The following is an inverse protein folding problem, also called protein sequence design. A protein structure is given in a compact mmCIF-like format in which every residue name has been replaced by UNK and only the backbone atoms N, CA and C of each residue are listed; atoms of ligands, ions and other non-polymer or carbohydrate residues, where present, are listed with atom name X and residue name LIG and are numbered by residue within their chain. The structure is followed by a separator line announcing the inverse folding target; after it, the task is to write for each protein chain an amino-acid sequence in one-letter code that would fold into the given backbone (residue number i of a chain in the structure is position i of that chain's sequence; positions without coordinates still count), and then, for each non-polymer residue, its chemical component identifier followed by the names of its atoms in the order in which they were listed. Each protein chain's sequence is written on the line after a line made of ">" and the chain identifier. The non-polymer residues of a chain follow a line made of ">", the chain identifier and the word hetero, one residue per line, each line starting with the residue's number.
data_IF_212610122535
#
_entry.id   IF_212610122535
#
_cell.length_a   1.000
_cell.length_b   1.000
_cell.length_c   1.000
_cell.angle_alpha   90.00
_cell.angle_beta   90.00
_cell.angle_gamma   90.00
#
_symmetry.space_group_name_H-M   'P 1'
#
loop_
_entity.id
_entity.type
_entity.pdbx_description
1 polymer ?
#
# COMPACT_ATOMS: atom_id res chain seq x y z
N UNK A 1 -14.83 -24.37 8.71
CA UNK A 1 -13.90 -25.22 9.29
C UNK A 1 -12.36 -25.42 9.07
N UNK A 2 -12.53 -25.49 7.42
CA UNK A 2 -11.02 -25.45 7.01
C UNK A 2 -10.38 -24.24 7.05
N UNK A 3 -11.00 -23.01 6.98
CA UNK A 3 -9.72 -21.84 7.13
C UNK A 3 -9.04 -22.39 8.65
N UNK A 4 -9.98 -22.62 9.53
CA UNK A 4 -9.18 -22.25 10.79
C UNK A 4 -8.22 -23.10 10.64
N UNK A 5 -7.96 -24.61 10.74
CA UNK A 5 -6.92 -25.48 10.60
C UNK A 5 -6.15 -24.67 10.12
N UNK A 6 -5.44 -24.11 8.64
CA UNK A 6 -5.35 -23.53 7.48
C UNK A 6 -4.31 -22.59 8.24
N UNK A 7 -5.06 -21.33 9.06
CA UNK A 7 -4.20 -20.50 9.71
C UNK A 7 -3.54 -20.96 10.70
N UNK A 8 -3.79 -22.30 11.76
CA UNK A 8 -2.90 -22.66 12.18
C UNK A 8 -1.33 -23.57 11.80
N UNK A 9 -1.68 -23.56 10.65
CA UNK A 9 -0.66 -24.43 10.13
C UNK A 9 0.44 -22.89 9.24
N UNK A 10 -0.23 -22.18 8.97
CA UNK A 10 0.51 -20.57 8.61
C UNK A 10 1.49 -20.33 9.60
N UNK A 11 0.22 -20.31 10.84
CA UNK A 11 1.23 -19.93 12.31
C UNK A 11 2.25 -21.17 12.85
N UNK A 12 2.34 -21.99 12.23
CA UNK A 12 3.07 -23.54 12.80
C UNK A 12 4.47 -22.29 12.93
N UNK A 13 5.69 -23.26 14.73
CA UNK A 13 6.86 -23.20 14.29
C UNK A 13 7.59 -23.89 13.41
N UNK A 14 7.32 -25.15 12.84
CA UNK A 14 7.90 -25.89 11.61
C UNK A 14 7.92 -25.04 10.11
N UNK A 15 9.22 -24.43 10.06
CA UNK A 15 9.14 -23.81 8.58
C UNK A 15 8.50 -25.21 7.63
N UNK A 16 8.91 -26.61 7.52
CA UNK A 16 8.37 -26.80 6.20
C UNK A 16 7.05 -26.94 6.07
N UNK A 17 5.94 -27.18 7.48
CA UNK A 17 4.38 -26.75 7.81
C UNK A 17 3.81 -25.51 6.83
N UNK A 18 4.82 -24.41 7.29
CA UNK A 18 4.75 -23.20 6.69
C UNK A 18 4.90 -22.66 5.31
N UNK A 19 5.88 -23.48 4.37
CA UNK A 19 6.08 -23.47 3.26
C UNK A 19 5.23 -23.95 2.67
N UNK A 20 4.81 -25.36 3.01
CA UNK A 20 4.23 -26.04 2.26
C UNK A 20 2.25 -25.59 2.49
N UNK A 21 1.96 -25.06 3.77
CA UNK A 21 0.60 -24.34 3.31
C UNK A 21 1.01 -22.80 2.64
N UNK A 22 1.57 -22.16 2.44
CA UNK A 22 2.07 -21.28 1.88
C UNK A 22 1.69 -21.40 0.19
N UNK A 23 2.43 -22.66 -0.25
CA UNK A 23 2.12 -23.61 -1.83
C UNK A 23 0.38 -23.37 -1.75
N UNK A 24 -0.14 -23.88 -0.43
CA UNK A 24 -1.35 -24.49 -0.86
C UNK A 24 -2.41 -23.25 -1.06
N UNK A 25 -1.81 -22.19 -0.31
CA UNK A 25 -2.96 -20.96 -0.30
C UNK A 25 -3.21 -20.30 -1.45
N UNK A 26 -2.54 -20.00 -2.52
CA UNK A 26 -2.92 -19.96 -3.53
C UNK A 26 -3.76 -20.43 -4.35
N UNK A 27 -4.17 -21.87 -4.45
CA UNK A 27 -5.55 -22.59 -5.02
C UNK A 27 -6.66 -22.59 -3.51
N UNK A 28 -6.31 -22.11 -2.28
CA UNK A 28 -7.45 -21.85 -1.53
C UNK A 28 -7.74 -20.65 -1.71
N UNK A 29 -7.39 -19.78 -2.19
CA UNK A 29 -7.66 -18.18 -2.66
C UNK A 29 -8.33 -18.26 -3.31
N UNK A 30 -8.07 -19.07 -4.69
CA UNK A 30 -8.80 -19.08 -6.16
C UNK A 30 -10.44 -19.46 -5.81
N UNK A 31 -10.43 -20.38 -4.80
CA UNK A 31 -11.50 -21.35 -4.20
C UNK A 31 -12.78 -20.44 -4.26
N UNK A 32 -14.05 -20.62 -4.93
CA UNK A 32 -15.23 -19.68 -5.09
C UNK A 32 -15.98 -19.47 -3.12
N UNK A 33 -15.80 -20.44 -2.51
CA UNK A 33 -16.12 -20.64 -1.22
C UNK A 33 -15.59 -19.29 -0.36
N UNK A 34 -14.05 -19.30 -0.48
CA UNK A 34 -13.55 -17.96 0.09
C UNK A 34 -13.76 -16.87 -0.87
N UNK A 35 -13.76 -16.73 -2.02
CA UNK A 35 -14.78 -15.44 -2.60
C UNK A 35 -15.74 -14.94 -2.12
N UNK A 36 -16.40 -15.84 -1.75
CA UNK A 36 -18.45 -15.71 -1.23
C UNK A 36 -17.65 -15.64 0.25
N UNK A 37 -16.96 -15.68 1.26
CA UNK A 37 -16.90 -15.69 2.83
C UNK A 37 -16.55 -14.20 3.52
N UNK A 38 -17.78 -14.26 4.34
CA UNK A 38 -17.42 -12.82 4.95
C UNK A 38 -16.22 -12.33 5.33
N UNK A 39 -16.17 -11.06 5.34
CA UNK A 39 -14.79 -10.13 6.08
C UNK A 39 -13.68 -11.14 6.80
N UNK A 40 -14.28 -11.42 7.94
CA UNK A 40 -13.94 -12.11 8.94
C UNK A 40 -12.61 -13.03 8.41
N UNK A 41 -13.17 -14.08 7.53
CA UNK A 41 -12.41 -14.98 7.11
C UNK A 41 -11.20 -15.05 6.57
N UNK A 42 -11.27 -13.20 5.42
CA UNK A 42 -9.86 -12.82 5.33
C UNK A 42 -9.13 -12.19 6.36
N UNK A 43 -9.50 -11.85 7.14
CA UNK A 43 -9.06 -11.16 8.50
C UNK A 43 -8.23 -12.24 9.48
N UNK A 44 -9.08 -13.45 9.35
CA UNK A 44 -8.27 -14.68 10.22
C UNK A 44 -7.09 -15.14 8.91
N UNK A 45 -7.15 -15.27 8.08
CA UNK A 45 -6.38 -15.18 7.01
C UNK A 45 -5.19 -14.30 7.32
N UNK A 46 -5.25 -13.36 6.51
CA UNK A 46 -3.98 -12.29 7.25
C UNK A 46 -3.77 -12.41 8.48
N UNK A 47 -4.48 -12.68 9.68
CA UNK A 47 -3.46 -12.93 11.07
C UNK A 47 -2.58 -14.06 11.07
N UNK A 48 -3.17 -14.94 10.19
CA UNK A 48 -1.95 -16.44 10.06
C UNK A 48 -0.64 -15.60 9.25
N UNK A 49 -1.09 -14.87 7.83
CA UNK A 49 0.16 -14.59 6.99
C UNK A 49 0.96 -13.60 8.07
N UNK A 50 0.63 -12.75 8.91
CA UNK A 50 1.35 -12.00 9.93
C UNK A 50 1.89 -12.77 10.66
N UNK A 51 1.83 -13.79 11.04
CA UNK A 51 2.36 -14.84 11.58
C UNK A 51 3.66 -15.31 10.53
N UNK A 52 2.87 -15.62 9.59
CA UNK A 52 4.43 -16.11 8.49
C UNK A 52 5.33 -15.73 8.57
N UNK A 53 5.00 -14.01 8.57
CA UNK A 53 6.06 -13.26 8.24
C UNK A 53 6.77 -13.11 9.90
N UNK A 54 6.39 -13.09 11.05
CA UNK A 54 6.96 -12.62 12.20
C UNK A 54 7.94 -14.20 12.21
N UNK A 55 7.53 -15.53 12.06
CA UNK A 55 8.37 -16.17 12.69
C UNK A 55 9.90 -16.42 11.21
N UNK A 56 9.79 -15.47 10.20
CA UNK A 56 10.45 -15.38 9.53
C UNK A 56 12.44 -14.49 9.66
N UNK A 57 13.17 -15.22 9.70
CA UNK A 57 14.26 -14.36 11.05
C UNK A 57 15.44 -13.94 9.89
N UNK A 58 15.49 -14.44 8.95
CA UNK A 58 16.39 -14.36 7.94
C UNK A 58 16.57 -13.02 6.82
N UNK A 59 16.87 -12.25 6.36
CA UNK A 59 16.82 -11.48 5.34
C UNK A 59 16.23 -12.11 4.22
N UNK A 60 17.37 -12.93 3.28
CA UNK A 60 16.45 -12.93 2.02
C UNK A 60 15.07 -14.08 2.67
N UNK A 61 14.89 -14.66 3.20
CA UNK A 61 13.52 -15.36 3.41
C UNK A 61 12.87 -14.30 3.34
N UNK A 62 12.65 -13.48 4.38
CA UNK A 62 11.85 -12.03 4.64
C UNK A 62 11.20 -11.46 3.55
N UNK A 63 12.42 -10.81 2.49
CA UNK A 63 12.26 -10.76 1.27
C UNK A 63 11.39 -11.41 0.44
N UNK A 64 11.66 -12.82 0.16
CA UNK A 64 11.16 -13.77 -0.77
C UNK A 64 9.72 -13.74 -0.19
N UNK A 65 9.24 -13.37 1.08
CA UNK A 65 7.82 -13.99 1.40
C UNK A 65 7.56 -12.94 1.42
N UNK A 66 8.02 -11.27 1.43
CA UNK A 66 7.18 -10.40 1.33
C UNK A 66 6.99 -10.69 -0.17
N UNK A 67 7.74 -10.75 -1.35
CA UNK A 67 6.80 -10.60 -2.32
C UNK A 67 5.93 -11.14 -2.58
N UNK A 68 5.88 -13.31 -2.27
CA UNK A 68 5.06 -14.30 -2.41
C UNK A 68 3.81 -13.66 -1.96
N UNK A 69 3.65 -13.13 -0.51
CA UNK A 69 2.40 -12.48 -0.05
C UNK A 69 1.78 -11.48 -0.59
N UNK A 70 2.44 -10.50 -1.42
CA UNK A 70 2.53 -9.57 -2.05
C UNK A 70 1.54 -10.14 -3.66
N UNK A 71 1.79 -11.04 -4.19
CA UNK A 71 1.63 -11.80 -5.37
C UNK A 71 0.60 -12.57 -4.94
N UNK A 72 0.21 -13.09 -4.14
CA UNK A 72 -0.81 -13.25 -3.82
C UNK A 72 -2.34 -12.86 -4.61
N UNK A 73 -2.26 -11.30 -4.36
CA UNK A 73 -3.29 -10.00 -4.65
C UNK A 73 -3.50 -10.24 -6.38
N UNK A 74 -2.46 -11.00 -7.01
CA UNK A 74 -2.75 -11.13 -8.00
C UNK A 74 -3.72 -12.33 -8.80
N UNK A 75 -3.74 -13.20 -7.91
CA UNK A 75 -4.34 -14.28 -7.76
C UNK A 75 -6.25 -14.42 -7.89
N UNK A 76 -6.25 -12.86 -7.79
CA UNK A 76 -8.02 -12.53 -7.94
C UNK A 76 -8.03 -12.05 -9.08
N UNK A 77 -7.03 -11.57 -9.80
CA UNK A 77 -7.36 -11.25 -11.71
C UNK A 77 -7.45 -12.45 -12.29
N UNK A 78 -8.59 -12.07 -13.50
CA UNK A 78 -9.03 -12.61 -14.43
C UNK A 78 -9.35 -11.60 -15.39
N UNK A 79 -8.64 -12.29 -16.57
CA UNK A 79 -8.68 -11.28 -18.10
C UNK A 79 -9.80 -11.05 -18.40
N UNK A 80 -10.88 -12.26 -18.36
CA UNK A 80 -12.48 -12.32 -18.32
C UNK A 80 -13.27 -11.23 -17.98
N UNK A 81 -12.83 -10.15 -16.37
CA UNK A 81 -12.81 -9.67 -15.73
C UNK A 81 -13.04 -7.89 -16.36
N UNK A 82 -12.06 -7.69 -17.49
CA UNK A 82 -12.24 -6.88 -18.24
C UNK A 82 -12.88 -6.84 -19.39
N UNK A 83 -13.56 -8.13 -19.80
CA UNK A 83 -14.37 -8.30 -21.34
C UNK A 83 -15.80 -8.40 -20.73
N UNK A 84 -15.81 -8.32 -19.48
CA UNK A 84 -17.47 -7.98 -18.99
C UNK A 84 -17.47 -6.44 -18.91
N UNK A 85 -18.76 -5.49 -19.53
CA UNK A 85 -18.43 -4.44 -19.18
C UNK A 85 -17.93 -3.26 -17.81
N UNK A 86 -16.78 -2.57 -18.28
CA UNK A 86 -15.81 -2.31 -17.55
C UNK A 86 -16.29 -1.84 -16.47
N UNK A 87 -17.49 -1.40 -16.14
CA UNK A 87 -18.29 -0.62 -15.34
C UNK A 87 -18.84 -1.65 -13.91
N UNK A 88 -18.48 -3.29 -14.27
CA UNK A 88 -19.21 -3.54 -13.23
C UNK A 88 -18.40 -4.27 -11.97
N UNK A 89 -18.28 -3.75 -10.83
CA UNK A 89 -17.40 -4.92 -9.63
C UNK A 89 -17.79 -6.38 -9.58
N UNK A 90 -16.57 -6.79 -10.11
CA UNK A 90 -16.88 -8.54 -10.08
C UNK A 90 -16.44 -9.37 -9.06
N UNK A 91 -17.09 -10.65 -9.12
CA UNK A 91 -16.91 -11.24 -7.38
C UNK A 91 -15.44 -11.57 -7.14
N UNK A 92 -14.42 -10.84 -7.55
CA UNK A 92 -13.21 -11.58 -8.04
C UNK A 92 -12.58 -10.02 -7.06
N UNK A 93 -13.28 -8.87 -7.27
CA UNK A 93 -13.06 -7.60 -6.97
C UNK A 93 -13.14 -7.84 -5.74
N UNK A 94 -14.40 -8.03 -5.34
CA UNK A 94 -14.97 -8.07 -3.94
C UNK A 94 -14.13 -8.77 -3.01
N UNK A 95 -13.64 -10.17 -3.47
CA UNK A 95 -12.53 -10.65 -2.57
C UNK A 95 -11.32 -9.87 -2.37
N UNK A 96 -10.89 -9.26 -3.60
CA UNK A 96 -9.60 -8.75 -3.57
C UNK A 96 -9.71 -7.47 -2.55
N UNK A 97 -10.47 -6.56 -2.66
CA UNK A 97 -11.15 -5.66 -1.45
C UNK A 97 -10.95 -6.26 0.31
N UNK A 98 -11.61 -7.72 0.17
CA UNK A 98 -11.71 -8.18 1.67
C UNK A 98 -10.36 -8.79 2.03
N UNK A 99 -9.84 -9.20 1.06
CA UNK A 99 -8.05 -9.14 1.45
C UNK A 99 -7.26 -8.62 1.05
N UNK A 100 -7.76 -7.11 0.84
CA UNK A 100 -6.95 -5.75 0.76
C UNK A 100 -6.94 -5.24 2.12
N UNK A 101 -8.42 -5.39 2.99
CA UNK A 101 -8.94 -4.62 3.81
C UNK A 101 -8.24 -5.53 5.18
N UNK A 102 -8.30 -6.40 4.71
CA UNK A 102 -8.12 -7.69 6.47
C UNK A 102 -6.34 -6.84 6.03
N UNK A 103 -5.56 -7.44 5.36
CA UNK A 103 -4.28 -7.05 5.17
C UNK A 103 -3.93 -5.66 6.31
N UNK A 104 -4.29 -4.56 5.75
CA UNK A 104 -4.60 -3.14 6.56
C UNK A 104 -4.92 -3.14 8.02
N UNK A 105 -6.04 -3.98 8.36
CA UNK A 105 -6.98 -4.21 9.51
C UNK A 105 -5.56 -4.68 10.12
N UNK A 106 -5.16 -6.36 9.92
CA UNK A 106 -3.94 -6.51 10.72
C UNK A 106 -2.72 -5.86 11.31
N UNK A 107 -2.44 -5.21 10.15
CA UNK A 107 -1.39 -4.37 10.26
C UNK A 107 -1.69 -3.34 11.45
N UNK A 108 -2.92 -2.31 11.11
CA UNK A 108 -3.31 -1.29 12.20
C UNK A 108 -3.67 -1.87 13.80
N UNK A 109 -3.81 -3.19 14.10
CA UNK A 109 -4.01 -3.53 15.35
C UNK A 109 -2.67 -4.42 15.59
N UNK A 110 -1.59 -4.88 14.67
CA UNK A 110 -0.54 -5.28 15.53
C UNK A 110 0.84 -4.33 15.23
N UNK A 111 0.66 -2.91 15.02
CA UNK A 111 1.52 -2.10 14.51
C UNK A 111 2.63 -1.74 15.84
N UNK A 112 2.18 -1.37 16.89
CA UNK A 112 2.63 -1.45 18.25
C UNK A 112 3.31 -2.56 18.37
N UNK A 113 3.17 -3.51 18.70
CA UNK A 113 3.17 -4.50 18.78
C UNK A 113 4.20 -4.87 18.00
N UNK A 114 4.71 -4.72 17.27
CA UNK A 114 6.19 -4.83 16.16
C UNK A 114 7.38 -4.32 16.93
N UNK A 115 8.02 -4.73 17.63
CA UNK A 115 9.68 -4.31 18.00
C UNK A 115 10.37 -4.04 17.04
N UNK A 116 11.23 -3.19 17.53
CA UNK A 116 12.34 -2.59 16.60
C UNK A 116 12.92 -3.47 15.56
N UNK A 117 13.44 -4.41 16.00
CA UNK A 117 13.87 -5.83 15.20
C UNK A 117 13.20 -6.95 14.06
N UNK A 118 11.93 -5.98 14.15
CA UNK A 118 10.64 -6.44 13.50
C UNK A 118 10.34 -5.37 12.29
N UNK A 119 10.52 -4.46 12.88
CA UNK A 119 9.52 -2.94 11.43
C UNK A 119 10.33 -3.44 10.35
N UNK A 120 11.82 -3.70 10.43
CA UNK A 120 12.05 -3.45 8.52
C UNK A 120 11.15 -4.42 7.65
N UNK A 121 10.88 -5.76 8.40
CA UNK A 121 10.80 -6.67 7.29
C UNK A 121 8.73 -6.69 7.17
N UNK A 122 8.56 -5.77 8.16
CA UNK A 122 6.93 -5.28 8.08
C UNK A 122 6.64 -4.08 7.10
N UNK A 123 7.99 -3.47 7.17
CA UNK A 123 7.75 -2.20 6.20
C UNK A 123 7.85 -2.70 4.89
N UNK A 124 9.09 -3.45 4.74
CA UNK A 124 9.05 -4.19 3.39
C UNK A 124 8.18 -4.96 3.19
N UNK A 125 6.96 -5.32 3.97
CA UNK A 125 5.97 -6.48 3.58
C UNK A 125 4.79 -5.28 2.90
N UNK A 126 4.52 -4.35 3.42
CA UNK A 126 3.98 -2.96 3.52
C UNK A 126 4.13 -2.76 1.89
N UNK A 127 5.26 -2.07 1.44
CA UNK A 127 5.78 -1.95 0.60
C UNK A 127 5.21 -2.85 -0.88
N UNK A 128 5.95 -3.90 -0.20
CA UNK A 128 5.18 -5.38 -1.54
C UNK A 128 3.87 -5.64 -1.86
N UNK A 129 2.95 -5.38 -0.63
CA UNK A 129 2.10 -5.50 -0.95
C UNK A 129 1.08 -4.65 -1.27
N UNK A 130 1.35 -3.18 -0.96
CA UNK A 130 1.29 -1.77 -1.88
C UNK A 130 1.16 -1.94 -3.28
N UNK A 131 2.16 -2.42 -3.57
CA UNK A 131 2.98 -2.64 -5.02
C UNK A 131 1.79 -3.45 -5.35
N UNK A 132 2.00 -4.51 -5.14
CA UNK A 132 0.75 -5.67 -5.45
C UNK A 132 -0.73 -5.27 -5.73
N UNK A 133 -1.12 -4.71 -4.36
CA UNK A 133 -2.39 -3.89 -4.77
C UNK A 133 -2.76 -2.69 -5.76
N UNK A 134 -1.84 -1.88 -6.04
CA UNK A 134 -1.66 -1.45 -6.93
C UNK A 134 -1.83 -1.79 -8.83
N UNK A 135 -0.63 -2.84 -8.88
CA UNK A 135 -0.80 -3.90 -9.58
C UNK A 135 -2.07 -4.58 -10.14
N UNK A 136 -2.67 -5.16 -8.90
CA UNK A 136 -3.66 -5.49 -9.66
C UNK A 136 -5.03 -4.36 -10.22
N UNK A 137 -5.17 -3.49 -9.70
CA UNK A 137 -5.73 -2.33 -10.13
C UNK A 137 -5.55 -1.87 -11.78
N UNK A 138 -3.93 -1.65 -11.94
CA UNK A 138 -3.89 -1.58 -13.39
C UNK A 138 -4.01 -2.87 -14.12
N UNK A 139 -3.90 -4.21 -13.67
CA UNK A 139 -4.12 -5.34 -14.51
C UNK A 139 -5.67 -5.25 -14.62
N UNK A 140 -6.42 -4.39 -14.31
CA UNK A 140 -8.19 -4.53 -13.93
C UNK A 140 -8.00 -2.98 -15.16
N UNK A 141 -6.99 -2.59 -16.16
CA UNK A 141 -7.20 -1.39 -16.68
C UNK A 141 -7.44 0.02 -15.64
N UNK A 142 -7.32 0.25 -14.75
CA UNK A 142 -7.68 1.43 -13.76
C UNK A 142 -9.27 1.64 -13.88
N UNK A 143 -10.41 0.34 -14.24
CA UNK A 143 -11.45 0.58 -14.05
C UNK A 143 -12.00 1.23 -12.98
N UNK A 144 -12.79 2.19 -13.20
CA UNK A 144 -12.86 3.56 -12.41
C UNK A 144 -13.96 2.62 -11.48
N UNK A 145 -14.90 2.14 -11.17
CA UNK A 145 -15.55 1.73 -9.92
C UNK A 145 -14.47 0.65 -8.94
N UNK A 146 -13.63 -0.13 -9.73
CA UNK A 146 -12.86 -1.22 -8.68
C UNK A 146 -12.05 0.23 -7.98
N UNK A 147 -11.03 1.25 -8.84
CA UNK A 147 -10.49 1.49 -8.39
C UNK A 147 -11.13 2.61 -7.17
N UNK A 148 -12.68 3.46 -7.24
CA UNK A 148 -13.12 4.04 -6.10
C UNK A 148 -13.64 2.97 -5.32
N UNK A 149 -13.74 1.84 -5.52
CA UNK A 149 -14.05 0.98 -4.25
C UNK A 149 -12.75 0.31 -3.31
N UNK A 150 -11.89 0.65 -4.30
CA UNK A 150 -10.54 0.21 -3.23
C UNK A 150 -9.99 1.90 -2.27
N UNK A 151 -9.84 2.83 -2.95
CA UNK A 151 -10.17 4.09 -2.17
C UNK A 151 -10.88 3.66 -1.68
N UNK A 152 -11.86 4.01 -1.21
CA UNK A 152 -13.13 4.19 -0.19
C UNK A 152 -13.33 2.79 0.92
N UNK A 153 -13.49 1.97 -0.30
CA UNK A 153 -13.60 0.55 1.06
C UNK A 153 -12.35 0.15 1.95
N UNK A 154 -11.15 0.54 1.63
CA UNK A 154 -9.84 -0.07 1.82
C UNK A 154 -8.60 1.04 2.72
N UNK A 155 -8.46 2.12 1.17
CA UNK A 155 -7.55 3.12 1.82
C UNK A 155 -8.25 4.19 2.93
N UNK A 156 -9.45 4.46 2.69
CA UNK A 156 -10.04 5.84 3.17
C UNK A 156 -10.56 5.16 4.32
N UNK A 157 -11.20 3.83 4.30
CA UNK A 157 -11.17 3.39 5.45
C UNK A 157 -10.63 2.75 6.93
N UNK A 158 -9.02 2.93 6.53
CA UNK A 158 -8.32 1.74 7.43
C UNK A 158 -6.77 2.83 7.40
N UNK A 159 -6.18 2.25 6.54
CA UNK A 159 -4.42 3.12 6.71
C UNK A 159 -4.64 5.14 6.28
N UNK A 160 -5.76 5.23 5.74
CA UNK A 160 -5.62 6.61 5.07
C UNK A 160 -6.71 7.28 6.12
N UNK A 161 -7.52 6.73 6.89
CA UNK A 161 -8.59 7.20 7.34
C UNK A 161 -8.21 8.42 8.24
N UNK A 162 -7.06 8.74 8.60
CA UNK A 162 -6.71 9.77 9.80
C UNK A 162 -7.66 8.98 11.38
N UNK A 163 -8.47 8.50 11.20
CA UNK A 163 -8.75 8.30 12.54
C UNK A 163 -7.42 7.98 13.63
N UNK A 164 -7.24 8.65 14.78
CA UNK A 164 -6.16 8.53 15.81
C UNK A 164 -6.05 6.60 16.42
N UNK A 165 -7.25 6.19 16.33
CA UNK A 165 -6.83 4.36 16.61
C UNK A 165 -5.96 4.30 15.61
N UNK A 166 -5.53 4.51 14.23
CA UNK A 166 -4.44 4.25 13.39
C UNK A 166 -3.14 5.33 14.14
N UNK A 167 -2.36 3.86 13.83
CA UNK A 167 -0.69 4.20 14.47
C UNK A 167 -0.54 4.84 13.17
N UNK A 168 0.19 6.37 13.15
CA UNK A 168 1.03 7.46 12.49
C UNK A 168 1.63 6.33 11.37
N UNK A 169 2.46 5.82 12.30
CA UNK A 169 3.99 5.02 11.60
C UNK A 169 3.25 4.54 10.09
N UNK A 170 1.87 4.17 10.11
CA UNK A 170 1.19 3.31 8.60
C UNK A 170 0.72 4.53 7.74
N UNK A 171 0.17 5.39 7.71
CA UNK A 171 -0.19 6.19 6.39
C UNK A 171 0.96 7.07 6.36
N UNK A 172 2.52 7.74 7.39
CA UNK A 172 3.57 7.92 7.22
C UNK A 172 4.43 7.02 6.15
N UNK A 173 4.33 5.82 6.29
CA UNK A 173 5.16 4.85 5.56
C UNK A 173 4.84 4.60 3.87
N UNK A 174 3.28 4.68 3.73
CA UNK A 174 2.81 4.72 2.88
C UNK A 174 2.82 6.20 2.32
N UNK A 175 3.14 6.97 2.61
CA UNK A 175 3.58 8.64 1.81
C UNK A 175 4.92 8.10 1.53
N UNK A 176 5.76 7.73 2.26
CA UNK A 176 7.41 7.60 2.04
C UNK A 176 7.56 6.61 0.60
N UNK A 177 6.43 5.70 0.25
CA UNK A 177 6.43 4.93 -0.68
C UNK A 177 5.86 5.19 -2.12
N UNK A 178 4.79 6.08 -2.20
CA UNK A 178 3.37 5.72 -3.01
C UNK A 178 4.16 6.04 -4.18
N UNK A 179 5.17 7.21 -4.45
CA UNK A 179 5.30 7.66 -5.59
C UNK A 179 6.58 6.21 -6.38
N UNK A 180 7.29 5.68 -5.34
CA UNK A 180 8.52 5.00 -5.73
C UNK A 180 8.03 3.81 -6.36
N UNK A 181 6.55 3.34 -5.93
CA UNK A 181 5.73 2.35 -6.24
C UNK A 181 5.01 2.53 -7.30
N UNK A 182 4.28 3.89 -7.56
CA UNK A 182 3.83 4.38 -8.38
C UNK A 182 5.19 4.27 -9.74
N UNK A 183 6.01 4.86 -9.60
CA UNK A 183 7.47 4.61 -10.73
C UNK A 183 7.44 3.62 -11.51
N UNK A 184 7.12 2.91 -10.31
CA UNK A 184 8.25 1.13 -10.29
C UNK A 184 6.99 0.56 -11.18
N UNK A 185 5.59 0.37 -10.69
CA UNK A 185 4.74 -0.18 -11.55
C UNK A 185 4.61 0.73 -13.22
N UNK A 186 5.23 1.79 -13.71
CA UNK A 186 4.79 2.08 -14.63
C UNK A 186 6.49 1.57 -15.29
N UNK A 187 7.48 2.02 -14.81
CA UNK A 187 9.08 1.10 -15.46
C UNK A 187 8.91 -0.28 -15.54
N UNK A 188 8.01 -1.16 -15.13
CA UNK A 188 8.28 -2.47 -14.40
C UNK A 188 9.54 -2.36 -13.84
N UNK A 189 10.45 -1.65 -13.24
CA UNK A 189 11.25 -1.71 -12.43
C UNK A 189 11.68 -3.04 -11.67
N UNK A 190 12.63 -4.14 -11.52
CA UNK A 190 12.89 -4.48 -10.48
C UNK A 190 13.45 -4.09 -9.25
N UNK A 191 13.26 -4.14 -8.48
CA UNK A 191 14.20 -3.55 -7.11
C UNK A 191 14.91 -4.51 -6.42
N UNK A 192 14.89 -5.95 -7.06
CA UNK A 192 15.73 -6.76 -6.51
C UNK A 192 16.76 -7.43 -7.32
N UNK A 193 17.22 -6.57 -8.70
CA UNK A 193 18.19 -6.16 -9.22
C UNK A 193 18.58 -4.99 -10.25
N UNK A 194 19.42 -4.49 -9.58
CA UNK A 194 20.08 -3.73 -10.31
C UNK A 194 20.20 -3.98 -11.54
N UNK A 195 19.41 -3.62 -12.96
CA UNK A 195 19.48 -3.96 -14.22
C UNK A 195 20.41 -2.77 -14.90
N UNK A 196 21.60 -2.70 -14.95
CA UNK A 196 22.40 -1.37 -15.60
C UNK A 196 22.07 -1.93 -16.73
N UNK A 197 21.34 -2.39 -17.28
CA UNK A 197 20.81 -2.46 -18.97
C UNK A 197 19.09 -2.02 -18.97
N UNK A 198 18.42 -1.78 -18.14
CA UNK A 198 17.33 -0.85 -17.85
C UNK A 198 17.15 0.26 -18.34
N UNK A 199 16.91 0.69 -19.76
CA UNK A 199 16.28 2.06 -20.35
C UNK A 199 15.59 3.28 -18.92
N UNK A 200 16.47 4.14 -18.45
CA UNK A 200 15.85 4.64 -18.10
C UNK A 200 14.67 6.00 -18.64
N UNK A 201 13.39 5.68 -18.53
CA UNK A 201 12.27 6.55 -19.40
C UNK A 201 12.25 7.81 -18.93
N UNK A 202 12.61 8.08 -20.34
CA UNK A 202 12.58 9.71 -19.92
C UNK A 202 11.78 10.76 -19.30
N UNK A 203 11.71 11.96 -18.38
CA UNK A 203 10.75 12.39 -17.49
C UNK A 203 9.37 12.83 -18.17
N UNK A 204 9.32 13.07 -19.40
CA UNK A 204 8.26 13.02 -20.23
C UNK A 204 7.43 11.79 -20.60
N UNK A 205 8.07 10.95 -20.89
CA UNK A 205 8.01 9.25 -21.11
C UNK A 205 6.72 9.01 -20.08
N UNK A 206 7.37 9.72 -18.25
CA UNK A 206 6.97 9.03 -17.38
C UNK A 206 5.57 9.71 -17.05
N UNK A 207 5.78 11.18 -17.63
CA UNK A 207 4.60 12.32 -17.54
C UNK A 207 3.47 11.47 -18.41
N UNK A 208 3.76 10.92 -19.42
CA UNK A 208 2.51 10.80 -20.65
C UNK A 208 2.06 9.41 -20.01
N UNK A 209 2.83 8.36 -19.33
CA UNK A 209 2.48 7.13 -18.78
C UNK A 209 1.43 7.38 -17.43
N UNK A 210 1.94 8.13 -16.38
CA UNK A 210 1.25 8.65 -15.51
C UNK A 210 0.22 9.76 -15.47
N UNK A 211 -0.54 10.08 -16.63
CA UNK A 211 -1.65 10.76 -17.05
C UNK A 211 -2.50 10.10 -17.50
N UNK A 212 -2.23 8.42 -17.80
CA UNK A 212 -3.37 7.09 -18.06
C UNK A 212 -3.40 6.78 -16.88
N UNK A 213 -2.74 7.13 -15.64
CA UNK A 213 -3.16 6.55 -14.30
C UNK A 213 -4.20 7.29 -13.46
N UNK A 214 -4.67 6.73 -12.18
CA UNK A 214 -5.57 7.16 -11.59
C UNK A 214 -4.81 7.63 -10.09
N UNK A 215 -3.44 8.07 -10.39
CA UNK A 215 -2.87 8.97 -9.39
C UNK A 215 -3.25 10.37 -8.35
N UNK A 216 -3.59 10.95 -9.54
CA UNK A 216 -4.17 12.20 -9.10
C UNK A 216 -5.40 11.51 -7.99
N UNK A 217 -6.53 10.60 -7.96
CA UNK A 217 -7.93 10.01 -6.81
C UNK A 217 -6.68 9.66 -5.57
N UNK A 218 -5.42 9.11 -6.07
CA UNK A 218 -4.74 8.52 -4.60
C UNK A 218 -4.30 9.79 -4.05
N UNK A 219 -3.93 10.79 -4.41
CA UNK A 219 -3.03 12.23 -4.42
C UNK A 219 -4.32 12.82 -3.69
N UNK A 220 -5.67 13.06 -4.24
CA UNK A 220 -6.94 13.48 -3.46
C UNK A 220 -6.91 12.92 -2.34
N UNK A 221 -6.49 11.84 -1.65
CA UNK A 221 -7.04 11.39 -0.16
C UNK A 221 -6.13 11.86 0.84
N UNK A 222 -4.89 12.27 0.10
CA UNK A 222 -3.62 12.86 1.08
C UNK A 222 -3.94 14.95 1.21
N UNK A 223 -4.32 15.20 0.27
CA UNK A 223 -5.00 16.25 0.09
C UNK A 223 -6.04 16.96 0.91
N UNK A 224 -7.24 15.98 0.82
CA UNK A 224 -7.88 15.83 2.12
C UNK A 224 -7.65 15.75 3.42
N UNK A 225 -6.88 14.96 3.83
CA UNK A 225 -6.22 14.04 5.08
C UNK A 225 -5.09 15.80 5.60
N UNK A 226 -4.56 16.54 4.89
CA UNK A 226 -4.00 17.92 4.84
C UNK A 226 -4.66 18.84 5.21
N UNK A 227 -5.32 18.88 4.88
CA UNK A 227 -7.12 20.35 5.27
C UNK A 227 -7.44 20.00 6.32
N UNK A 228 -8.14 18.66 6.76
CA UNK A 228 -8.40 18.45 7.70
C UNK A 228 -7.75 18.76 9.15
N UNK A 229 -8.26 19.73 9.78
CA UNK A 229 -7.56 20.51 10.79
C UNK A 229 -7.80 19.98 11.83
N UNK A 230 -8.57 18.83 12.40
CA UNK A 230 -8.91 17.88 13.14
C UNK A 230 -8.24 16.35 13.49
N UNK A 231 -7.37 16.31 12.44
CA UNK A 231 -6.06 15.08 12.27
C UNK A 231 -4.34 15.68 12.31
N UNK A 232 -4.08 14.93 12.91
CA UNK A 232 -2.54 14.91 13.36
C UNK A 232 -2.08 15.79 12.99
N UNK A 233 -1.31 16.78 13.83
CA UNK A 233 -0.37 18.30 12.82
C UNK A 233 0.57 17.41 12.30
N UNK A 234 1.27 16.03 12.75
CA UNK A 234 2.74 15.82 12.53
C UNK A 234 2.42 14.97 11.32
N UNK A 235 1.18 14.57 10.84
CA UNK A 235 0.32 13.78 9.72
C UNK A 235 0.35 14.54 8.65
N UNK A 236 -0.54 16.09 8.87
CA UNK A 236 -0.35 17.04 7.95
C UNK A 236 0.75 17.52 7.57
N UNK A 237 1.45 17.59 7.84
CA UNK A 237 2.90 18.57 7.95
C UNK A 237 3.73 17.58 7.20
N UNK A 238 3.98 16.28 7.15
CA UNK A 238 4.12 14.87 6.60
C UNK A 238 3.71 15.10 5.18
N UNK A 239 2.36 15.10 4.73
CA UNK A 239 1.94 15.26 3.44
C UNK A 239 2.44 16.65 3.04
N UNK A 240 2.66 17.61 3.83
CA UNK A 240 2.75 18.78 2.67
C UNK A 240 3.78 18.93 2.61
N UNK A 241 4.96 18.51 3.47
CA UNK A 241 6.44 18.25 3.13
C UNK A 241 6.75 17.47 2.33
N UNK A 242 7.06 15.83 2.42
CA UNK A 242 7.40 15.21 1.97
C UNK A 242 6.46 14.59 0.66
N UNK A 243 5.11 15.10 0.07
CA UNK A 243 4.51 14.53 -0.54
C UNK A 243 3.89 15.26 -1.61
N UNK A 244 3.10 16.33 -1.14
CA UNK A 244 2.94 17.64 -1.93
C UNK A 244 3.65 18.34 -2.63
N UNK A 245 4.99 18.55 -2.06
CA UNK A 245 6.17 19.12 -2.36
C UNK A 245 7.37 18.70 -3.27
N UNK A 246 6.86 17.01 -3.60
CA UNK A 246 7.55 16.57 -4.37
C UNK A 246 7.57 16.77 -5.48
N UNK A 247 8.47 17.24 -6.11
CA UNK A 247 9.40 17.72 -7.66
C UNK A 247 8.40 16.42 -8.61
N UNK A 248 8.61 15.45 -8.54
CA UNK A 248 7.49 14.22 -9.14
C UNK A 248 6.06 14.63 -9.57
N UNK A 249 5.35 15.19 -8.29
CA UNK A 249 4.32 15.58 -8.51
C UNK A 249 4.08 16.91 -9.64
N UNK A 250 5.22 17.52 -9.80
CA UNK A 250 4.53 18.46 -10.71
C UNK A 250 5.15 17.96 -12.38
N UNK A 251 6.33 17.13 -12.03
CA UNK A 251 6.82 16.39 -13.29
C UNK A 251 6.08 15.85 -14.05
N UNK A 252 5.47 15.33 -13.41
CA UNK A 252 4.53 14.20 -13.42
C UNK A 252 3.01 15.28 -14.50
N UNK A 253 2.88 16.45 -14.18
CA UNK A 253 1.57 16.90 -14.36
C UNK A 253 0.48 16.78 -13.43
N UNK A 254 0.62 16.47 -12.28
CA UNK A 254 -0.75 15.97 -10.98
C UNK A 254 -1.24 17.51 -10.50
N UNK A 255 0.19 17.93 -9.97
CA UNK A 255 -0.11 19.10 -9.79
C UNK A 255 0.24 20.33 -10.23
N UNK A 256 -0.31 21.67 -10.52
CA UNK A 256 0.22 22.36 -11.31
C UNK A 256 1.10 23.65 -9.65
N UNK A 257 2.23 23.73 -10.62
CA UNK A 257 2.74 24.83 -10.04
C UNK A 257 1.93 26.48 -9.44
N UNK A 258 1.50 25.96 -8.39
CA UNK A 258 0.64 27.45 -7.78
C UNK A 258 2.37 27.88 -7.17
N UNK A 259 1.84 29.43 -7.27
CA UNK A 259 3.19 30.13 -6.43
C UNK A 259 3.08 29.98 -4.83
N UNK A 260 1.91 29.59 -4.20
CA UNK A 260 1.60 29.40 -2.92
C UNK A 260 3.15 28.89 -2.04
N UNK A 261 3.91 28.24 -2.94
CA UNK A 261 4.82 27.05 -2.12
C UNK A 261 6.24 28.22 -1.48
N UNK A 262 6.50 29.17 -2.61
CA UNK A 262 7.45 30.08 -2.29
C UNK A 262 7.28 30.86 -1.15
N UNK A 263 6.15 31.80 -0.96
CA UNK A 263 5.58 32.92 -0.01
C UNK A 263 5.50 32.21 1.63
N UNK A 264 5.20 30.67 1.81
CA UNK A 264 5.15 29.80 2.59
C UNK A 264 6.05 29.58 2.94
N UNK A 265 7.21 29.04 2.44
CA UNK A 265 8.40 28.72 2.80
C UNK A 265 9.16 29.75 3.40
N UNK A 266 9.15 31.16 3.00
CA UNK A 266 10.07 32.34 3.79
C UNK A 266 9.77 32.78 4.72
N UNK A 267 8.27 32.77 4.73
CA UNK A 267 7.13 33.01 6.16
C UNK A 267 7.58 31.83 7.31
N UNK A 268 7.74 30.69 7.40
CA UNK A 268 8.07 29.34 8.29
C UNK A 268 9.50 29.40 8.72
N UNK A 269 10.70 29.61 7.64
CA UNK A 269 12.15 30.39 8.34
C UNK A 269 11.60 31.78 8.85
N UNK A 270 11.31 32.61 9.15
CA UNK A 270 11.38 33.48 10.02
C UNK A 270 10.84 33.13 11.33
N UNK A 271 9.75 32.23 11.00
CA UNK A 271 9.27 32.08 12.59
C UNK A 271 10.34 30.87 13.39
N UNK A 272 10.46 30.27 12.34
CA UNK A 272 11.62 29.25 13.33
C UNK A 272 13.06 30.17 13.71
N UNK A 273 13.28 31.27 13.13
CA UNK A 273 14.12 31.96 13.52
C UNK A 273 13.74 33.31 14.74
N UNK A 274 12.69 33.42 15.49
CA UNK A 274 12.23 33.86 16.17
C UNK A 274 12.07 32.75 17.24
N UNK A 275 11.85 31.59 17.22
CA UNK A 275 11.83 30.81 18.42
C UNK A 275 13.51 30.07 19.49
N UNK A 276 14.77 31.08 18.95
CA UNK A 276 15.25 30.33 18.89
C UNK A 276 15.69 31.15 20.45
N UNK A 277 15.74 30.52 21.74
CA UNK A 277 16.31 30.12 22.61
C UNK A 277 16.46 31.07 24.06
N UNK A 278 15.28 32.20 24.75
CA UNK A 278 16.31 32.78 25.76
C UNK A 278 15.75 31.59 26.79
N UNK A 279 16.90 31.52 27.19
CA UNK A 279 16.94 30.51 28.70
C UNK A 279 16.93 30.86 29.77
N UNK A 280 16.75 30.16 30.78
CA UNK A 280 16.98 30.05 32.08
C UNK A 280 17.45 29.04 32.60
#
# INVERSE_FOLDING_TARGET
>A
METSTFVKQLSSNNRRVRETSLEALQKFLRAPQLKNSKQLEFDKLWKGLYYAMWFSDRPRPQQRLANKLGELYGVYFDANDNKNTAEEITMNDKAFFKFSKAFWKVLCLEWFNIDRYRLDKYLLLVRRVFFNQLKYLQSRNWSKPVVAGYIEKVLKSLPLSGDSKVYSGIPIHIIDIILDEWERLLTNRNDEFDNEDEEELTEEEKASLVKDTPLALFIEIFTELQNDVNKSKVLRNKIKEDLLHDERLVKWEILSITDEGEEESEAEEDEEEEEEWKGF
#
